data_IF_165069925502
#
_entry.id   IF_165069925502
#
_cell.length_a   1.000
_cell.length_b   1.000
_cell.length_c   1.000
_cell.angle_alpha   90.00
_cell.angle_beta   90.00
_cell.angle_gamma   90.00
#
_symmetry.space_group_name_H-M   'P 1'
#
loop_
_entity.id
_entity.type
_entity.pdbx_description
1 polymer ?
#
# COMPACT_ATOMS: atom_id res chain seq x y z
N UNK A 1 -11.55 6.12 -16.87
CA UNK A 1 -10.86 6.23 -15.10
C UNK A 1 -9.45 5.97 -14.87
N UNK A 2 -8.86 6.41 -13.84
CA UNK A 2 -7.51 5.70 -13.49
C UNK A 2 -8.42 5.33 -12.00
N UNK A 3 -7.44 3.83 -12.19
CA UNK A 3 -7.93 3.11 -10.67
C UNK A 3 -6.40 3.30 -9.95
N UNK A 4 -6.54 3.41 -8.81
CA UNK A 4 -5.24 3.77 -8.01
C UNK A 4 -4.87 2.84 -7.02
N UNK A 5 -3.81 2.20 -6.58
CA UNK A 5 -3.76 1.01 -5.19
C UNK A 5 -2.80 2.09 -4.67
N UNK A 6 -3.59 2.34 -2.97
CA UNK A 6 -2.47 3.18 -2.07
C UNK A 6 -2.55 2.21 -1.02
N UNK A 7 -0.89 2.10 -0.71
CA UNK A 7 -0.52 1.17 0.16
C UNK A 7 0.38 2.04 1.53
N UNK A 8 -0.38 1.36 2.88
CA UNK A 8 0.04 1.89 4.08
C UNK A 8 1.06 0.81 4.50
N UNK A 9 2.25 0.55 4.30
CA UNK A 9 3.18 -0.76 4.76
C UNK A 9 3.26 -0.99 6.00
N UNK A 10 3.65 -1.84 6.54
CA UNK A 10 3.65 -2.33 7.61
C UNK A 10 4.39 -3.67 8.24
N UNK A 11 5.15 -3.42 8.86
CA UNK A 11 5.74 -4.57 9.02
C UNK A 11 5.05 -6.30 9.56
N UNK A 12 4.19 -5.89 10.31
CA UNK A 12 3.35 -6.59 11.05
C UNK A 12 1.35 -6.69 10.11
N UNK A 13 1.28 -5.74 9.66
CA UNK A 13 -0.04 -5.81 8.79
C UNK A 13 0.28 -4.36 7.64
N UNK A 14 -0.25 -4.75 6.52
CA UNK A 14 -0.53 -3.70 5.49
C UNK A 14 -1.40 -3.27 5.41
N UNK A 15 -1.99 -2.15 5.45
CA UNK A 15 -3.13 -1.37 5.08
C UNK A 15 -3.24 -1.30 3.44
N UNK A 16 -4.15 -1.10 2.54
CA UNK A 16 -4.40 -0.94 1.19
C UNK A 16 -5.87 -0.35 0.81
N UNK A 17 -5.56 0.35 -0.14
CA UNK A 17 -7.06 1.07 -0.70
C UNK A 17 -7.02 0.85 -2.12
N UNK A 18 -7.98 0.53 -2.81
CA UNK A 18 -8.34 1.20 -4.45
C UNK A 18 -9.67 2.45 -4.37
N UNK A 19 -9.44 2.84 -5.36
CA UNK A 19 -10.24 4.24 -6.01
C UNK A 19 -9.82 4.12 -7.50
N UNK A 20 -10.74 5.19 -7.52
CA UNK A 20 -10.90 5.71 -8.62
C UNK A 20 -11.19 6.74 -9.43
N UNK A 21 -10.47 7.40 -10.31
CA UNK A 21 -10.86 8.57 -10.41
C UNK A 21 -10.63 9.36 -11.60
N UNK A 22 -11.43 9.96 -12.19
CA UNK A 22 -11.87 10.79 -13.54
C UNK A 22 -11.19 12.12 -13.61
N UNK A 23 -10.22 12.35 -12.76
CA UNK A 23 -9.51 13.50 -12.38
C UNK A 23 -10.32 14.64 -11.85
N UNK A 24 -12.02 14.76 -11.62
CA UNK A 24 -12.56 15.36 -10.82
C UNK A 24 -13.20 14.65 -9.68
N UNK A 25 -13.58 13.61 -10.06
CA UNK A 25 -14.67 12.67 -8.79
C UNK A 25 -13.77 11.53 -8.73
N UNK A 26 -13.57 10.78 -7.52
CA UNK A 26 -13.02 9.96 -7.02
C UNK A 26 -14.05 9.03 -6.25
N UNK A 27 -14.23 7.95 -6.69
CA UNK A 27 -14.59 6.64 -5.90
C UNK A 27 -14.02 5.93 -5.03
N UNK A 28 -14.86 5.49 -4.04
CA UNK A 28 -13.72 4.29 -3.30
C UNK A 28 -14.38 2.57 -3.86
N UNK A 29 -13.36 2.02 -3.97
CA UNK A 29 -13.53 0.56 -4.59
C UNK A 29 -13.47 -0.10 -3.58
N UNK A 30 -12.39 -0.35 -3.00
CA UNK A 30 -12.47 -1.12 -1.70
C UNK A 30 -11.25 -0.79 -0.84
N UNK A 31 -11.11 -1.49 0.26
CA UNK A 31 -9.86 -1.65 0.99
C UNK A 31 -10.02 -2.74 2.41
N UNK A 32 -8.77 -2.98 2.52
CA UNK A 32 -8.25 -4.24 3.30
C UNK A 32 -7.20 -3.68 4.39
N UNK A 33 -7.11 -5.12 5.15
CA UNK A 33 -5.82 -5.06 5.83
C UNK A 33 -5.05 -6.36 5.45
N UNK A 34 -3.65 -6.18 5.04
CA UNK A 34 -3.15 -7.68 4.92
C UNK A 34 -2.36 -7.78 6.14
N UNK A 35 -2.94 -9.01 7.08
CA UNK A 35 -1.83 -9.60 8.07
C UNK A 35 -0.71 -9.95 7.75
N UNK A 36 0.63 -9.69 8.13
CA UNK A 36 1.42 -10.78 8.40
C UNK A 36 2.04 -11.65 8.91
N UNK A 37 2.34 -12.85 9.09
CA UNK A 37 2.55 -13.80 10.06
C UNK A 37 3.85 -13.56 10.59
N UNK A 38 3.53 -12.67 11.76
CA UNK A 38 4.18 -12.83 12.72
C UNK A 38 5.54 -12.74 13.55
N UNK A 39 5.07 -14.48 13.89
CA UNK A 39 5.63 -15.36 13.78
C UNK A 39 6.21 -16.33 12.92
N UNK A 40 6.60 -15.99 11.84
CA UNK A 40 6.89 -16.43 11.02
C UNK A 40 8.23 -15.57 10.56
N UNK A 41 9.31 -15.97 9.67
CA UNK A 41 10.98 -15.12 9.30
C UNK A 41 10.07 -14.09 8.24
N UNK A 42 11.33 -13.55 8.33
CA UNK A 42 10.83 -12.17 7.76
C UNK A 42 10.97 -12.67 6.44
N UNK A 43 11.61 -13.25 5.98
CA UNK A 43 11.13 -13.96 4.14
C UNK A 43 9.81 -14.35 3.94
N UNK A 44 9.27 -15.22 4.54
CA UNK A 44 7.84 -15.76 4.63
C UNK A 44 6.64 -14.51 5.16
N UNK A 45 7.32 -13.75 5.70
CA UNK A 45 5.94 -12.51 5.95
C UNK A 45 6.47 -11.50 4.91
N UNK A 46 7.30 -11.56 4.23
CA UNK A 46 7.28 -10.58 3.27
C UNK A 46 6.39 -11.67 2.26
N UNK A 47 7.01 -13.06 1.66
CA UNK A 47 6.55 -13.47 0.56
C UNK A 47 4.71 -13.45 0.60
N UNK A 48 3.97 -13.26 1.86
CA UNK A 48 2.47 -13.43 2.36
C UNK A 48 1.93 -11.29 1.46
N UNK A 49 3.00 -11.14 1.81
CA UNK A 49 3.01 -9.30 1.60
C UNK A 49 2.53 -9.50 -0.11
N UNK A 50 3.84 -9.89 -0.18
CA UNK A 50 3.98 -9.78 -2.38
C UNK A 50 2.72 -10.92 -2.87
N UNK A 51 2.60 -11.97 -2.14
CA UNK A 51 1.08 -12.58 -2.83
C UNK A 51 0.39 -12.57 -2.70
N UNK A 52 -0.63 -11.46 -1.14
CA UNK A 52 -1.11 -10.49 -1.27
C UNK A 52 -1.52 -9.56 -2.05
N UNK A 53 -0.89 -8.30 -2.11
CA UNK A 53 -0.72 -7.31 -3.15
C UNK A 53 -0.78 -7.68 -4.77
N UNK A 54 -0.07 -8.99 -5.23
CA UNK A 54 -0.59 -9.49 -6.01
C UNK A 54 -2.19 -9.95 -6.66
N UNK A 55 -2.38 -10.42 -5.64
CA UNK A 55 -3.41 -10.82 -5.73
C UNK A 55 -4.77 -9.66 -5.94
N UNK A 56 -4.51 -8.78 -5.18
CA UNK A 56 -5.27 -7.65 -5.10
C UNK A 56 -5.29 -6.81 -6.37
N UNK A 57 -4.17 -6.26 -7.16
CA UNK A 57 -3.19 -6.16 -8.49
C UNK A 57 -4.03 -6.92 -9.44
N UNK A 58 -4.44 -8.02 -9.39
CA UNK A 58 -4.91 -9.07 -10.51
C UNK A 58 -5.92 -8.90 -10.59
N UNK A 59 -7.20 -9.01 -9.25
CA UNK A 59 -8.05 -8.65 -9.18
C UNK A 59 -9.05 -7.51 -9.16
N UNK A 60 -8.47 -6.14 -9.19
CA UNK A 60 -8.71 -4.94 -9.18
C UNK A 60 -8.01 -4.23 -10.03
N UNK A 61 -7.04 -4.68 -10.56
CA UNK A 61 -6.10 -4.23 -12.08
C UNK A 61 -6.07 -2.67 -11.81
N UNK A 62 -5.24 -2.38 -10.85
CA UNK A 62 -5.05 -0.65 -11.31
C UNK A 62 -4.24 -0.13 -12.12
N UNK A 63 -3.42 0.70 -12.34
CA UNK A 63 -2.54 1.23 -13.22
C UNK A 63 -1.39 2.20 -12.37
N UNK A 64 -2.05 2.74 -11.29
CA UNK A 64 -1.03 3.40 -10.64
C UNK A 64 -1.17 3.10 -9.09
N UNK A 65 -0.10 3.23 -8.21
CA UNK A 65 0.00 2.67 -6.64
C UNK A 65 0.87 3.57 -6.24
N UNK A 66 0.04 4.24 -4.98
CA UNK A 66 0.91 5.40 -4.43
C UNK A 66 1.35 4.76 -2.95
N UNK A 67 2.54 4.46 -2.67
CA UNK A 67 3.21 4.20 -0.88
C UNK A 67 3.18 4.65 -0.10
N UNK A 68 2.77 5.02 1.25
CA UNK A 68 3.06 5.94 1.45
C UNK A 68 4.40 6.30 1.77
N UNK A 69 5.49 6.61 2.38
CA UNK A 69 6.47 7.25 3.09
C UNK A 69 7.14 7.53 4.54
N UNK A 70 7.01 6.55 4.84
CA UNK A 70 7.70 6.51 6.53
C UNK A 70 8.89 7.25 6.85
N UNK A 71 9.31 8.28 7.49
CA UNK A 71 10.11 8.66 8.11
C UNK A 71 10.59 8.65 9.26
N UNK A 72 9.63 8.12 10.13
CA UNK A 72 9.85 7.86 11.56
C UNK A 72 9.92 6.66 11.93
N UNK A 73 10.30 5.94 12.79
CA UNK A 73 9.89 4.69 13.42
C UNK A 73 10.63 5.12 14.92
N UNK A 74 9.84 3.96 15.70
CA UNK A 74 10.26 3.91 17.45
C UNK A 74 11.92 3.39 17.43
N UNK A 75 12.38 2.56 17.04
CA UNK A 75 13.39 2.20 16.96
C UNK A 75 14.48 2.02 15.29
N UNK A 76 15.84 1.92 15.50
CA UNK A 76 16.37 1.45 14.09
C UNK A 76 15.61 -0.43 13.86
N UNK A 77 15.64 -0.96 14.62
CA UNK A 77 14.91 -2.12 14.35
C UNK A 77 13.51 -2.36 13.58
N UNK A 78 12.78 -1.32 14.11
CA UNK A 78 11.88 -0.85 13.27
C UNK A 78 11.48 -0.68 11.96
N UNK A 79 12.48 0.40 12.20
CA UNK A 79 12.48 1.31 10.70
C UNK A 79 12.65 0.64 9.72
N UNK A 80 14.22 -0.38 9.99
CA UNK A 80 14.74 -1.33 8.98
C UNK A 80 13.41 -2.43 8.53
N UNK A 81 12.58 -2.96 9.34
CA UNK A 81 11.45 -3.97 8.92
C UNK A 81 10.27 -3.20 8.41
N UNK A 82 10.04 -2.15 8.82
CA UNK A 82 9.31 -1.06 7.80
C UNK A 82 9.72 -1.02 6.52
N UNK A 83 10.99 -0.50 6.25
CA UNK A 83 11.74 -0.64 5.02
C UNK A 83 11.82 -1.78 3.99
N UNK A 84 12.01 -2.83 4.62
CA UNK A 84 11.87 -3.90 4.13
C UNK A 84 10.54 -4.69 3.66
N UNK A 85 9.69 -3.99 4.52
CA UNK A 85 8.09 -4.28 3.84
C UNK A 85 7.72 -3.47 2.67
N UNK A 86 8.33 -1.88 2.96
CA UNK A 86 7.90 -1.52 2.28
C UNK A 86 8.78 -1.88 0.56
N UNK A 87 9.82 -1.79 0.87
CA UNK A 87 10.38 -2.06 -0.60
C UNK A 87 10.05 -3.49 -1.15
N UNK A 88 9.63 -4.28 -0.59
CA UNK A 88 8.44 -5.41 -1.05
C UNK A 88 7.48 -5.09 -1.63
N UNK A 89 6.85 -4.44 -0.76
CA UNK A 89 5.28 -3.83 -1.50
C UNK A 89 5.76 -2.97 -3.12
N UNK A 90 6.73 -2.36 -3.49
CA UNK A 90 7.21 -1.39 -4.50
C UNK A 90 7.84 -2.33 -5.40
N UNK A 91 8.46 -3.42 -5.33
CA UNK A 91 9.00 -4.15 -5.92
C UNK A 91 7.39 -5.45 -6.64
N UNK A 92 6.42 -5.67 -5.71
CA UNK A 92 5.24 -6.10 -6.39
C UNK A 92 4.82 -5.11 -7.29
N UNK A 93 4.61 -3.77 -6.80
CA UNK A 93 3.80 -2.75 -7.70
C UNK A 93 4.80 -2.67 -8.94
N UNK A 94 6.42 -2.68 -8.77
CA UNK A 94 7.06 -2.30 -10.17
C UNK A 94 6.77 -3.72 -11.21
N UNK A 95 7.04 -4.74 -10.76
CA UNK A 95 6.73 -6.27 -11.72
C UNK A 95 5.41 -6.15 -12.22
N UNK A 96 4.47 -5.37 -11.72
CA UNK A 96 3.01 -5.68 -12.58
C UNK A 96 2.64 -4.78 -13.73
N UNK A 97 3.79 -3.71 -13.50
CA UNK A 97 3.82 -2.27 -14.08
C UNK A 97 3.15 -1.34 -14.11
N UNK A 98 2.72 -1.30 -12.59
CA UNK A 98 2.07 0.12 -11.99
C UNK A 98 3.02 1.25 -12.24
N UNK A 99 2.60 2.37 -12.35
CA UNK A 99 3.14 3.46 -12.31
C UNK A 99 3.05 4.01 -10.91
N UNK A 100 4.85 3.75 -10.40
CA UNK A 100 5.07 3.85 -8.58
C UNK A 100 4.89 5.14 -7.94
N UNK A 101 4.25 5.88 -6.73
CA UNK A 101 4.70 6.89 -6.32
C UNK A 101 4.74 7.12 -4.93
N UNK A 102 5.58 7.65 -4.42
CA UNK A 102 5.22 7.58 -2.97
C UNK A 102 5.47 9.36 -2.79
N UNK A 103 4.40 9.25 -1.45
CA UNK A 103 4.30 10.11 -1.06
C UNK A 103 4.62 10.28 0.53
N UNK A 104 4.51 11.62 1.17
CA UNK A 104 4.48 11.23 2.89
C UNK A 104 3.22 11.19 2.91
N UNK A 105 3.09 10.58 4.85
CA UNK A 105 1.75 10.27 5.32
C UNK A 105 0.31 10.85 5.09
N UNK A 106 1.28 12.57 5.14
CA UNK A 106 -0.02 13.09 5.10
C UNK A 106 -0.81 13.85 4.11
N UNK A 107 -0.09 13.24 2.70
CA UNK A 107 -0.41 13.52 1.20
C UNK A 107 -1.00 12.19 1.12
N UNK A 108 -0.66 11.10 1.60
CA UNK A 108 -1.29 10.15 1.05
C UNK A 108 -3.02 9.93 1.84
N UNK A 109 -2.82 10.45 3.13
CA UNK A 109 -4.47 10.03 3.59
C UNK A 109 -5.06 11.62 3.33
N UNK A 110 -4.45 13.00 2.77
CA UNK A 110 -5.22 13.53 1.97
C UNK A 110 -6.12 13.31 0.83
N UNK A 111 -5.48 12.56 0.57
CA UNK A 111 -5.91 11.68 -1.13
C UNK A 111 -7.45 10.84 -1.00
N UNK A 112 -6.73 9.93 0.13
CA UNK A 112 -7.58 9.17 0.45
C UNK A 112 -8.88 9.44 0.95
N UNK A 113 -8.36 10.06 2.24
CA UNK A 113 -9.59 10.59 2.52
C UNK A 113 -10.60 11.33 2.54
N UNK A 114 -9.95 12.55 1.47
CA UNK A 114 -10.78 13.49 1.00
C UNK A 114 -11.72 12.88 -0.56
N UNK A 115 -11.52 12.16 -0.67
CA UNK A 115 -11.78 11.30 -1.92
C UNK A 115 -12.92 10.35 -1.32
N UNK A 116 -12.69 9.32 0.01
CA UNK A 116 -13.73 8.48 0.25
C UNK A 116 -14.84 9.29 1.24
N UNK A 117 -14.40 10.25 1.73
CA UNK A 117 -14.84 10.33 2.72
C UNK A 117 -14.73 9.87 3.93
N UNK A 118 -13.76 8.86 3.41
CA UNK A 118 -13.34 7.94 4.43
C UNK A 118 -13.62 8.08 5.96
N UNK A 119 -14.15 8.73 5.63
CA UNK A 119 -14.62 8.44 6.65
C UNK A 119 -14.35 8.16 7.81
N UNK A 120 -13.58 8.87 7.51
CA UNK A 120 -13.75 8.35 8.26
C UNK A 120 -13.79 8.32 8.70
#
# INVERSE_FOLDING_TARGET
MTRILGIDPGSRKTGFGIVETDGKRTHYVTSGVIKLPVNEPLAARLKVLAESLDQIISEYQPTLAVIEQVFMAKSANSALKLGQARGAAMVVCALADLEVHEYATRQIKQAVVGTGGASK
#
